data_IF_770279695282
#
_entry.id   IF_770279695282
#
_cell.length_a   1.000
_cell.length_b   1.000
_cell.length_c   1.000
_cell.angle_alpha   90.00
_cell.angle_beta   90.00
_cell.angle_gamma   90.00
#
_symmetry.space_group_name_H-M   'P 1'
#
loop_
_entity.id
_entity.type
_entity.pdbx_description
1 polymer ?
#
# COMPACT_ATOMS: atom_id res chain seq x y z
N UNK A 1 56.39 -47.49 -18.98
CA UNK A 1 55.53 -46.32 -18.16
C UNK A 1 54.15 -45.62 -19.03
N UNK A 2 53.17 -46.48 -18.60
CA UNK A 2 51.35 -45.81 -18.84
C UNK A 2 51.57 -44.26 -18.91
N UNK A 3 51.17 -43.61 -20.18
CA UNK A 3 50.46 -42.48 -19.89
C UNK A 3 49.37 -42.35 -19.31
N UNK A 4 48.61 -41.43 -18.23
CA UNK A 4 47.15 -41.20 -17.93
C UNK A 4 47.54 -40.18 -18.69
N UNK A 5 45.68 -40.34 -19.73
CA UNK A 5 45.47 -38.76 -20.78
C UNK A 5 44.24 -38.65 -19.48
N UNK A 6 44.66 -37.31 -18.14
CA UNK A 6 43.32 -36.74 -17.76
C UNK A 6 42.54 -35.97 -18.64
N UNK A 7 41.44 -35.97 -18.90
CA UNK A 7 40.25 -35.23 -19.19
C UNK A 7 39.90 -34.32 -18.71
N UNK A 8 40.42 -32.63 -19.47
CA UNK A 8 40.08 -31.81 -18.69
C UNK A 8 38.63 -30.92 -18.70
N UNK A 9 37.56 -31.21 -18.12
CA UNK A 9 36.69 -30.81 -17.97
C UNK A 9 36.32 -29.28 -17.73
N UNK A 10 35.99 -28.41 -19.02
CA UNK A 10 35.67 -27.19 -18.71
C UNK A 10 34.33 -27.26 -18.37
N UNK A 11 33.86 -26.62 -17.06
CA UNK A 11 32.96 -26.80 -16.29
C UNK A 11 32.45 -24.94 -16.48
N UNK A 12 31.94 -24.95 -17.59
CA UNK A 12 31.31 -23.81 -18.04
C UNK A 12 30.04 -23.58 -16.92
N UNK A 13 30.09 -22.48 -16.07
CA UNK A 13 29.30 -22.36 -15.17
C UNK A 13 28.58 -21.03 -15.89
N UNK A 14 27.17 -21.34 -16.53
CA UNK A 14 26.64 -20.43 -17.37
C UNK A 14 26.18 -19.80 -15.88
N UNK A 15 26.60 -18.56 -15.09
CA UNK A 15 25.12 -17.94 -14.15
C UNK A 15 24.48 -17.66 -14.93
N UNK A 16 23.32 -17.87 -14.67
CA UNK A 16 21.82 -17.44 -15.01
C UNK A 16 22.07 -15.99 -14.70
N UNK A 17 21.82 -15.46 -16.39
CA UNK A 17 21.47 -13.37 -16.16
C UNK A 17 20.57 -13.54 -16.12
N UNK A 18 19.90 -13.02 -14.77
CA UNK A 18 18.19 -12.59 -14.42
C UNK A 18 18.49 -11.35 -15.25
N UNK A 19 17.52 -11.19 -16.24
CA UNK A 19 17.82 -10.23 -16.88
C UNK A 19 16.88 -8.95 -16.24
N UNK A 20 17.54 -7.88 -15.91
CA UNK A 20 17.27 -6.87 -14.56
C UNK A 20 15.87 -6.24 -15.58
N UNK A 21 14.67 -5.86 -15.08
CA UNK A 21 13.54 -5.58 -15.05
C UNK A 21 13.91 -3.96 -14.65
N UNK A 22 13.24 -3.60 -16.24
CA UNK A 22 13.72 -1.65 -16.29
C UNK A 22 13.09 -0.62 -14.40
N UNK A 23 13.51 0.16 -14.67
CA UNK A 23 12.28 1.26 -14.10
C UNK A 23 11.73 1.92 -15.28
N UNK A 24 10.51 1.59 -15.00
CA UNK A 24 8.95 2.83 -16.11
C UNK A 24 8.59 3.48 -15.71
N UNK A 25 8.22 4.52 -16.58
CA UNK A 25 7.57 5.86 -16.22
C UNK A 25 6.48 5.84 -16.08
N UNK A 26 5.29 5.75 -15.52
CA UNK A 26 3.80 5.80 -15.64
C UNK A 26 3.39 7.13 -15.23
N UNK A 27 2.28 7.57 -15.92
CA UNK A 27 1.26 8.64 -15.59
C UNK A 27 0.01 8.21 -15.21
N UNK A 28 -0.29 8.58 -14.05
CA UNK A 28 -1.66 7.73 -13.36
C UNK A 28 -2.99 9.48 -13.24
N UNK A 29 -3.66 9.09 -14.08
CA UNK A 29 -5.12 9.81 -13.53
C UNK A 29 -6.16 9.55 -12.77
N UNK A 30 -6.24 10.40 -11.14
CA UNK A 30 -6.23 9.85 -10.53
C UNK A 30 -5.73 8.53 -10.14
N UNK A 31 -6.03 7.56 -9.43
CA UNK A 31 -5.44 6.54 -9.24
C UNK A 31 -5.36 4.93 -10.54
N UNK A 32 -5.61 5.20 -11.54
CA UNK A 32 -5.12 4.34 -12.49
C UNK A 32 -4.93 5.03 -14.14
N UNK A 33 -3.78 3.67 -14.75
CA UNK A 33 -4.12 4.31 -16.12
C UNK A 33 -4.20 2.82 -17.18
N UNK A 34 -4.17 3.10 -18.55
CA UNK A 34 -4.62 1.93 -19.33
C UNK A 34 -3.77 2.29 -20.64
N UNK A 35 -3.18 1.17 -20.91
CA UNK A 35 -2.58 0.66 -22.44
C UNK A 35 -3.43 1.83 -23.77
N UNK A 36 -5.05 1.47 -23.86
CA UNK A 36 -6.03 2.11 -24.70
C UNK A 36 -6.98 2.01 -23.86
N UNK A 37 -8.00 2.71 -24.70
CA UNK A 37 -9.41 3.10 -23.91
C UNK A 37 -10.18 3.20 -25.44
N UNK A 38 -11.61 2.63 -25.52
CA UNK A 38 -12.36 3.12 -26.94
C UNK A 38 -12.63 4.55 -26.81
N UNK A 39 -12.92 5.27 -27.93
CA UNK A 39 -13.44 6.26 -27.84
C UNK A 39 -12.60 7.37 -26.46
N UNK A 40 -11.06 7.54 -27.02
CA UNK A 40 -10.65 8.51 -26.00
C UNK A 40 -10.72 9.71 -25.84
N UNK A 41 -11.66 10.14 -24.97
CA UNK A 41 -11.66 11.86 -24.51
C UNK A 41 -10.41 12.53 -24.86
N UNK A 42 -10.22 14.15 -24.83
CA UNK A 42 -9.64 15.06 -24.59
C UNK A 42 -9.28 15.17 -22.81
N UNK A 43 -8.57 14.60 -22.49
CA UNK A 43 -8.44 14.79 -20.73
C UNK A 43 -7.82 16.28 -20.25
N UNK A 44 -7.02 17.51 -21.51
CA UNK A 44 -6.88 18.71 -20.86
C UNK A 44 -8.07 19.00 -21.42
N UNK A 45 -9.22 18.64 -21.93
CA UNK A 45 -10.94 19.89 -21.98
C UNK A 45 -11.14 19.44 -20.61
N UNK A 46 -10.30 18.58 -19.71
CA UNK A 46 -11.66 17.47 -18.83
C UNK A 46 -12.67 17.09 -19.32
N UNK A 47 -12.36 16.82 -20.46
CA UNK A 47 -13.77 15.69 -21.22
C UNK A 47 -13.20 14.06 -21.30
N UNK A 48 -13.49 13.26 -20.59
CA UNK A 48 -12.77 12.30 -20.38
C UNK A 48 -13.71 11.46 -21.04
N UNK A 49 -13.41 10.18 -22.11
CA UNK A 49 -13.80 9.39 -22.74
C UNK A 49 -15.02 8.68 -22.43
N UNK A 50 -15.70 8.02 -22.86
CA UNK A 50 -16.73 7.19 -22.26
C UNK A 50 -16.40 5.64 -21.41
N UNK A 51 -15.24 5.21 -22.01
CA UNK A 51 -15.17 4.21 -21.90
C UNK A 51 -13.59 3.65 -20.96
N UNK A 52 -13.29 4.79 -20.54
CA UNK A 52 -11.87 4.54 -20.02
C UNK A 52 -11.85 3.88 -18.10
N UNK A 53 -10.56 4.02 -18.11
CA UNK A 53 -10.13 3.38 -16.70
C UNK A 53 -10.83 3.74 -15.75
N UNK A 54 -11.36 4.81 -15.36
CA UNK A 54 -11.92 5.72 -14.25
C UNK A 54 -13.19 4.91 -14.13
N UNK A 55 -14.39 4.24 -15.17
CA UNK A 55 -15.42 3.50 -14.88
C UNK A 55 -15.02 1.82 -13.80
N UNK A 56 -13.98 1.68 -13.89
CA UNK A 56 -13.50 0.51 -13.10
C UNK A 56 -14.23 0.52 -11.73
N UNK A 57 -14.20 1.75 -11.23
CA UNK A 57 -14.11 2.24 -9.97
C UNK A 57 -15.18 3.00 -9.27
N UNK A 58 -16.67 2.97 -10.46
CA UNK A 58 -17.30 4.08 -10.31
C UNK A 58 -18.74 3.12 -9.37
N UNK A 59 -18.13 1.53 -8.98
CA UNK A 59 -19.58 0.92 -8.97
C UNK A 59 -20.96 0.93 -9.44
N UNK A 60 -20.34 1.07 -10.93
CA UNK A 60 -21.41 0.88 -11.81
C UNK A 60 -21.73 -0.28 -12.74
N UNK A 61 -22.22 -1.32 -12.65
CA UNK A 61 -22.61 -2.60 -13.72
C UNK A 61 -22.75 -1.98 -15.39
N UNK A 62 -23.37 -1.01 -15.49
CA UNK A 62 -23.88 -0.09 -16.67
C UNK A 62 -22.90 0.81 -17.27
N UNK A 63 -20.96 0.82 -16.82
CA UNK A 63 -20.12 1.17 -17.41
C UNK A 63 -18.97 0.23 -17.53
N UNK A 64 -17.99 0.94 -18.47
CA UNK A 64 -16.83 -0.40 -18.46
C UNK A 64 -15.76 0.69 -18.69
N UNK A 65 -14.30 0.12 -18.72
CA UNK A 65 -12.93 0.21 -19.61
C UNK A 65 -13.59 -0.54 -20.31
N UNK A 66 -13.52 -0.53 -21.78
CA UNK A 66 -13.37 -0.91 -22.89
C UNK A 66 -12.16 -0.79 -23.43
N UNK A 67 -11.22 -1.50 -23.83
CA UNK A 67 -9.68 -1.58 -24.63
C UNK A 67 -10.26 -0.68 -25.97
N UNK A 68 -9.10 0.12 -26.59
CA UNK A 68 -9.29 0.85 -27.74
C UNK A 68 -8.86 0.37 -28.82
N UNK A 69 -8.20 -0.60 -28.88
CA UNK A 69 -7.61 -1.50 -29.97
C UNK A 69 -8.42 -2.46 -30.77
N UNK A 70 -7.94 -2.50 -32.10
CA UNK A 70 -8.80 -3.50 -33.14
C UNK A 70 -8.38 -4.90 -32.60
N UNK A 71 -9.62 -5.54 -32.58
CA UNK A 71 -9.58 -7.27 -32.49
C UNK A 71 -9.88 -7.35 -30.76
N UNK A 72 -9.21 -8.37 -30.09
CA UNK A 72 -10.10 -8.85 -29.05
C UNK A 72 -9.22 -8.16 -28.05
N UNK A 73 -8.15 -7.31 -28.37
CA UNK A 73 -7.37 -6.55 -27.48
C UNK A 73 -6.39 -7.49 -26.20
N UNK A 74 -5.64 -8.55 -26.66
CA UNK A 74 -4.79 -9.09 -25.91
C UNK A 74 -3.41 -8.69 -26.05
N UNK A 75 -3.06 -8.54 -24.59
CA UNK A 75 -1.65 -7.74 -24.27
C UNK A 75 -2.33 -6.46 -23.84
N UNK A 76 -3.79 -5.86 -24.13
CA UNK A 76 -3.86 -4.49 -23.66
C UNK A 76 -3.77 -4.40 -21.93
N UNK A 77 -3.85 -3.32 -21.24
CA UNK A 77 -3.76 -3.73 -19.65
C UNK A 77 -3.82 -2.15 -19.27
N UNK A 78 -4.38 -2.28 -17.72
CA UNK A 78 -4.57 -1.02 -16.92
C UNK A 78 -3.69 -1.66 -16.01
N UNK A 79 -3.59 -0.17 -15.59
CA UNK A 79 -2.84 -0.01 -13.55
C UNK A 79 -3.53 0.83 -12.88
N UNK A 80 -3.65 -0.01 -12.04
CA UNK A 80 -4.03 0.62 -10.79
C UNK A 80 -3.19 0.86 -8.96
N UNK A 81 -3.48 1.72 -9.08
CA UNK A 81 -2.74 2.41 -7.83
C UNK A 81 -3.21 1.89 -6.43
N UNK A 82 -2.86 0.87 -5.56
CA UNK A 82 -3.29 0.44 -4.33
C UNK A 82 -3.00 1.48 -3.06
N UNK A 83 -2.32 2.65 -3.11
CA UNK A 83 -1.46 3.07 -2.51
C UNK A 83 -0.46 2.30 -1.77
N UNK A 84 -0.30 2.41 -0.45
CA UNK A 84 1.36 1.76 0.18
C UNK A 84 0.74 0.46 0.55
N UNK A 85 -0.86 -0.28 0.50
CA UNK A 85 -1.39 -1.33 0.91
C UNK A 85 -1.67 -2.35 0.10
N UNK A 86 -2.04 -3.48 -0.08
CA UNK A 86 -2.12 -4.78 -0.77
C UNK A 86 -3.80 -5.49 -0.25
N UNK A 87 -4.90 -5.41 -1.45
CA UNK A 87 -6.00 -6.25 -1.23
C UNK A 87 -5.71 -7.51 -1.19
N UNK A 88 -6.20 -8.74 -0.21
CA UNK A 88 -6.00 -10.23 -0.30
C UNK A 88 -6.66 -10.73 -1.53
N UNK A 89 -7.52 -9.69 -2.20
CA UNK A 89 -8.67 -10.27 -3.69
C UNK A 89 -8.91 -8.92 -3.78
N UNK A 90 -9.26 -9.36 -5.05
CA UNK A 90 -9.63 -8.43 -6.18
C UNK A 90 -10.91 -9.21 -7.12
N UNK A 91 -12.03 -8.34 -6.57
CA UNK A 91 -13.65 -8.54 -7.07
C UNK A 91 -13.83 -7.78 -7.86
N UNK A 92 -13.88 -8.32 -8.95
CA UNK A 92 -13.81 -7.90 -10.69
C UNK A 92 -15.46 -8.12 -10.98
N UNK A 93 -15.89 -7.51 -11.95
CA UNK A 93 -17.03 -7.45 -12.86
C UNK A 93 -16.47 -7.23 -14.46
N UNK A 94 -16.44 -8.76 -14.73
CA UNK A 94 -15.55 -9.06 -15.91
C UNK A 94 -16.90 -9.02 -17.31
N UNK A 95 -16.13 -8.60 -18.09
CA UNK A 95 -17.41 -7.97 -19.56
C UNK A 95 -18.23 -6.59 -18.49
N UNK A 96 -18.46 -6.29 -20.24
CA UNK A 96 -19.49 -5.01 -19.86
C UNK A 96 -21.06 -5.24 -19.36
N UNK A 97 -21.50 -4.95 -18.05
CA UNK A 97 -22.47 -5.54 -17.17
C UNK A 97 -23.73 -4.65 -17.60
N UNK A 98 -24.02 -4.03 -18.22
CA UNK A 98 -24.85 -3.22 -19.06
C UNK A 98 -26.24 -3.36 -18.70
N UNK A 99 -26.41 -4.65 -19.50
CA UNK A 99 -27.48 -5.61 -19.83
C UNK A 99 -26.79 -7.03 -20.38
N UNK A 100 -27.61 -8.05 -20.34
CA UNK A 100 -26.94 -9.45 -20.61
C UNK A 100 -26.85 -9.82 -22.24
N UNK A 101 -27.77 -9.00 -23.02
CA UNK A 101 -28.07 -8.65 -24.06
C UNK A 101 -26.10 -7.82 -24.61
N UNK A 102 -26.02 -6.64 -24.09
CA UNK A 102 -24.58 -6.33 -23.91
C UNK A 102 -23.45 -6.90 -23.38
N UNK A 103 -23.56 -7.58 -22.35
CA UNK A 103 -22.58 -8.92 -21.81
C UNK A 103 -22.42 -9.81 -23.02
N UNK A 104 -22.94 -10.65 -23.72
CA UNK A 104 -22.84 -11.41 -24.62
C UNK A 104 -21.98 -10.40 -25.75
N UNK A 105 -22.84 -9.45 -26.36
CA UNK A 105 -22.28 -8.74 -27.47
C UNK A 105 -20.54 -8.49 -27.72
N UNK A 106 -20.43 -8.29 -26.48
CA UNK A 106 -18.56 -7.55 -26.61
C UNK A 106 -17.90 -8.90 -25.76
N UNK A 107 -16.95 -8.82 -26.12
CA UNK A 107 -15.77 -9.85 -25.66
C UNK A 107 -15.52 -9.44 -24.04
N UNK A 108 -15.39 -10.53 -23.35
CA UNK A 108 -14.93 -10.51 -21.94
C UNK A 108 -14.32 -11.31 -21.02
N UNK A 109 -13.42 -10.58 -20.47
CA UNK A 109 -11.42 -11.26 -20.22
C UNK A 109 -12.01 -12.70 -19.99
N UNK A 110 -11.25 -13.77 -20.46
CA UNK A 110 -11.07 -15.50 -19.93
C UNK A 110 -10.02 -15.60 -18.87
N UNK A 111 -8.60 -14.85 -19.21
CA UNK A 111 -7.54 -15.18 -18.37
C UNK A 111 -6.61 -14.00 -18.76
N UNK A 112 -6.52 -13.39 -17.48
CA UNK A 112 -5.18 -11.90 -17.44
C UNK A 112 -4.22 -12.52 -16.50
N UNK A 113 -3.21 -11.38 -16.78
CA UNK A 113 -2.04 -11.79 -16.05
C UNK A 113 -2.02 -10.50 -14.99
N UNK A 114 -1.93 -10.54 -14.11
CA UNK A 114 -1.85 -9.99 -12.65
C UNK A 114 -0.32 -9.72 -12.18
N UNK A 115 0.61 -8.54 -12.49
CA UNK A 115 2.02 -8.27 -12.01
C UNK A 115 1.60 -7.10 -11.23
N UNK A 116 2.54 -7.43 -9.93
CA UNK A 116 2.79 -6.03 -8.92
C UNK A 116 3.63 -5.18 -9.06
N UNK A 117 3.78 -4.11 -9.04
CA UNK A 117 4.95 -2.95 -8.89
C UNK A 117 5.07 -2.66 -7.88
N UNK A 118 6.28 -2.13 -7.32
CA UNK A 118 6.69 -1.08 -6.20
C UNK A 118 6.61 0.05 -7.27
N UNK A 119 5.89 1.41 -6.61
CA UNK A 119 6.46 2.19 -7.29
C UNK A 119 6.64 3.78 -6.59
N UNK A 120 7.29 4.96 -6.72
CA UNK A 120 7.27 5.97 -6.29
C UNK A 120 6.71 7.77 -6.85
N UNK A 121 6.52 8.02 -6.22
CA UNK A 121 5.85 9.65 -6.78
C UNK A 121 6.68 10.29 -6.05
N UNK A 122 7.68 11.16 -6.83
CA UNK A 122 8.15 12.24 -6.32
C UNK A 122 7.38 13.33 -6.15
N UNK A 123 7.83 14.00 -4.88
CA UNK A 123 6.90 14.99 -4.80
C UNK A 123 7.34 16.48 -5.58
N UNK A 124 6.30 16.79 -6.17
CA UNK A 124 6.20 18.08 -7.26
C UNK A 124 5.90 17.27 -8.91
N UNK A 125 6.42 16.02 -9.01
CA UNK A 125 5.74 15.28 -10.39
C UNK A 125 4.65 15.78 -10.75
N UNK A 126 3.65 16.52 -11.17
CA UNK A 126 2.58 16.19 -11.38
C UNK A 126 1.90 17.15 -12.95
N UNK A 127 1.29 16.47 -13.16
CA UNK A 127 0.41 17.65 -14.38
C UNK A 127 -0.91 18.16 -13.74
N UNK A 128 -1.55 18.88 -14.83
CA UNK A 128 -2.81 18.94 -14.67
C UNK A 128 -3.73 18.56 -14.64
N UNK A 129 -3.54 16.89 -15.23
CA UNK A 129 -4.37 16.03 -15.36
C UNK A 129 -4.07 14.68 -14.34
N UNK A 130 -2.44 14.44 -13.79
CA UNK A 130 -2.41 13.34 -13.52
C UNK A 130 -0.81 13.31 -12.58
N UNK A 131 -0.21 12.58 -11.93
CA UNK A 131 0.69 12.26 -11.60
C UNK A 131 1.87 11.05 -12.22
N UNK A 132 2.66 11.59 -11.90
CA UNK A 132 3.64 10.88 -12.43
C UNK A 132 4.43 10.04 -11.47
N UNK A 133 5.31 8.70 -11.97
CA UNK A 133 5.43 7.82 -10.83
C UNK A 133 6.15 7.27 -11.85
N UNK A 134 7.50 6.62 -10.43
CA UNK A 134 8.79 5.37 -11.42
C UNK A 134 8.22 4.36 -10.81
N UNK A 135 8.45 3.11 -11.46
CA UNK A 135 7.74 1.85 -11.14
C UNK A 135 8.72 1.01 -11.61
N UNK A 136 8.98 -0.20 -10.78
CA UNK A 136 9.72 -1.23 -11.18
C UNK A 136 9.08 -2.89 -10.85
N UNK A 137 8.70 -3.88 -11.42
CA UNK A 137 8.29 -4.54 -11.16
C UNK A 137 9.10 -5.44 -10.50
N UNK A 138 7.52 -5.74 -9.44
CA UNK A 138 8.55 -6.60 -7.92
C UNK A 138 7.83 -8.15 -8.06
N UNK A 139 8.74 -9.28 -8.34
CA UNK A 139 7.75 -10.71 -8.14
C UNK A 139 7.99 -10.90 -9.41
N UNK A 140 6.87 -11.76 -9.69
CA UNK A 140 6.49 -12.57 -11.05
C UNK A 140 4.73 -12.17 -11.32
N UNK A 141 4.84 -11.60 -12.64
CA UNK A 141 3.07 -11.57 -12.87
C UNK A 141 2.25 -12.80 -13.05
N UNK A 142 1.38 -13.62 -12.80
CA UNK A 142 0.73 -15.13 -12.78
C UNK A 142 -0.57 -14.45 -13.31
N UNK A 143 -0.86 -15.79 -14.27
CA UNK A 143 -2.14 -15.59 -15.19
C UNK A 143 -3.44 -16.32 -14.28
N UNK A 144 -4.43 -15.44 -14.03
CA UNK A 144 -5.69 -15.68 -13.50
C UNK A 144 -6.88 -15.92 -13.97
N UNK A 145 -7.64 -16.85 -13.84
CA UNK A 145 -8.90 -16.97 -15.12
C UNK A 145 -9.75 -16.27 -14.82
N UNK A 146 -11.14 -16.14 -15.52
CA UNK A 146 -12.28 -15.11 -14.92
C UNK A 146 -13.21 -15.86 -15.60
N UNK A 147 -14.33 -16.31 -15.18
CA UNK A 147 -15.89 -16.93 -15.36
C UNK A 147 -16.47 -15.89 -16.53
N UNK A 148 -17.08 -16.87 -17.32
CA UNK A 148 -17.84 -16.28 -17.90
C UNK A 148 -19.22 -16.21 -17.46
N UNK A 149 -19.12 -15.43 -16.46
CA UNK A 149 -20.14 -14.83 -15.69
C UNK A 149 -20.56 -13.22 -15.34
N UNK A 150 -21.83 -12.96 -15.48
CA UNK A 150 -21.92 -11.69 -14.81
C UNK A 150 -22.12 -11.79 -13.26
N UNK A 151 -21.93 -10.53 -12.40
CA UNK A 151 -21.85 -10.73 -11.27
C UNK A 151 -20.38 -10.03 -10.77
N UNK A 152 -20.06 -10.20 -9.82
CA UNK A 152 -19.20 -10.18 -8.97
C UNK A 152 -18.26 -11.41 -8.93
N UNK A 153 -16.47 -11.73 -9.32
CA UNK A 153 -15.94 -12.62 -9.10
C UNK A 153 -14.51 -12.52 -8.29
N UNK A 154 -14.38 -13.41 -7.21
CA UNK A 154 -13.21 -12.89 -6.43
C UNK A 154 -12.17 -13.68 -7.02
N UNK A 155 -10.94 -13.18 -7.23
CA UNK A 155 -9.46 -13.32 -7.41
C UNK A 155 -8.53 -13.25 -6.45
N UNK A 156 -8.14 -14.51 -5.77
CA UNK A 156 -6.55 -14.03 -5.26
C UNK A 156 -5.16 -13.44 -5.53
N UNK A 157 -4.43 -12.35 -4.92
CA UNK A 157 -3.81 -12.17 -5.45
C UNK A 157 -2.60 -12.95 -6.32
N UNK A 158 -2.42 -13.45 -7.22
CA UNK A 158 -1.56 -14.62 -7.52
C UNK A 158 0.10 -14.81 -7.62
N UNK A 159 0.40 -13.85 -5.82
CA UNK A 159 1.53 -13.78 -5.74
C UNK A 159 1.64 -13.71 -4.56
N UNK A 160 3.35 -14.05 -3.61
CA UNK A 160 3.34 -13.82 -2.36
C UNK A 160 3.49 -12.40 -1.96
N UNK A 161 2.44 -11.71 -0.89
CA UNK A 161 2.48 -10.41 -0.24
C UNK A 161 3.87 -10.68 0.63
N UNK A 162 3.88 -11.12 1.90
CA UNK A 162 5.12 -11.43 2.26
C UNK A 162 6.47 -11.01 1.57
N UNK A 163 6.90 -11.63 0.17
CA UNK A 163 7.89 -11.74 -0.46
C UNK A 163 7.98 -10.65 -1.23
N UNK A 164 6.87 -10.04 -1.88
CA UNK A 164 6.71 -8.50 -2.65
C UNK A 164 7.05 -7.91 -1.11
N UNK A 165 6.43 -7.99 -0.31
CA UNK A 165 7.19 -6.85 1.08
C UNK A 165 8.43 -6.57 1.31
N UNK A 166 9.26 -8.32 1.24
CA UNK A 166 10.60 -7.64 1.38
C UNK A 166 11.51 -7.27 0.74
N UNK A 167 10.53 -7.90 -0.68
CA UNK A 167 11.61 -7.22 -2.51
C UNK A 167 11.56 -5.77 -2.59
N UNK A 168 10.42 -5.23 -2.20
CA UNK A 168 10.33 -3.79 -2.21
C UNK A 168 11.44 -2.83 -1.26
N UNK A 169 11.63 -3.72 0.20
CA UNK A 169 13.17 -2.98 0.74
C UNK A 169 14.03 -2.67 -0.05
N UNK A 170 14.65 -3.48 -0.91
CA UNK A 170 15.88 -3.71 -1.45
C UNK A 170 15.55 -2.43 -2.89
N UNK A 171 14.07 -2.41 -3.60
CA UNK A 171 13.82 -1.39 -4.53
C UNK A 171 14.08 -0.20 -4.09
N UNK A 172 13.44 -0.05 -2.47
CA UNK A 172 13.50 1.90 -2.40
C UNK A 172 14.87 2.08 -2.34
N UNK A 173 15.92 1.13 -1.98
CA UNK A 173 16.88 1.48 -1.85
C UNK A 173 17.75 2.00 -2.95
N UNK A 174 17.14 0.91 -4.37
CA UNK A 174 17.47 1.02 -5.16
C UNK A 174 17.31 2.17 -5.96
N UNK A 175 15.74 2.70 -5.91
CA UNK A 175 15.23 3.91 -6.04
C UNK A 175 16.06 5.40 -5.66
N UNK A 176 16.32 4.77 -4.16
CA UNK A 176 16.69 6.37 -3.50
C UNK A 176 18.19 6.78 -4.46
N UNK A 177 19.03 5.82 -4.81
CA UNK A 177 19.95 5.42 -5.69
C UNK A 177 20.10 5.93 -6.86
N UNK A 178 19.30 5.92 -7.11
CA UNK A 178 18.98 5.77 -9.16
C UNK A 178 18.38 7.29 -9.11
N UNK A 179 17.98 7.82 -8.11
CA UNK A 179 16.85 8.92 -8.54
C UNK A 179 17.87 9.85 -7.39
N UNK A 180 18.46 9.77 -6.77
CA UNK A 180 19.39 10.58 -5.88
C UNK A 180 19.01 12.13 -6.26
N UNK A 181 19.51 12.88 -7.30
CA UNK A 181 19.45 13.85 -7.70
C UNK A 181 18.60 14.27 -7.85
N UNK A 182 17.19 13.94 -8.36
CA UNK A 182 16.09 14.33 -8.45
C UNK A 182 15.43 14.55 -7.45
N UNK A 183 15.48 13.67 -6.27
CA UNK A 183 15.36 13.74 -4.72
C UNK A 183 15.76 14.85 -4.36
N UNK A 184 17.24 14.91 -4.17
CA UNK A 184 17.62 16.01 -3.80
C UNK A 184 17.62 17.39 -4.04
N UNK A 185 17.32 17.69 -5.63
CA UNK A 185 16.69 18.75 -6.10
C UNK A 185 15.17 19.18 -5.44
N UNK A 186 14.31 18.34 -5.48
CA UNK A 186 13.29 18.48 -4.39
C UNK A 186 13.60 19.48 -3.33
N UNK A 187 14.21 17.86 -2.33
CA UNK A 187 14.64 19.00 -0.99
C UNK A 187 15.21 20.01 -0.75
N UNK A 188 16.32 20.43 -2.37
CA UNK A 188 16.70 21.94 -2.24
C UNK A 188 15.43 22.96 -2.16
N UNK A 189 14.38 22.62 -3.12
CA UNK A 189 13.63 23.69 -3.16
C UNK A 189 12.56 23.70 -2.35
N UNK A 190 12.35 22.61 -1.56
CA UNK A 190 11.23 22.66 -0.56
C UNK A 190 11.84 22.26 0.67
N UNK A 191 12.69 23.12 1.42
CA UNK A 191 13.54 22.38 2.61
C UNK A 191 12.54 21.76 3.65
N UNK A 192 11.65 22.26 3.95
CA UNK A 192 10.51 22.02 5.04
C UNK A 192 9.64 20.64 4.75
N UNK A 193 10.26 19.91 3.18
CA UNK A 193 9.15 18.94 2.64
C UNK A 193 9.56 17.32 4.07
N UNK A 194 8.86 17.01 4.50
CA UNK A 194 8.73 15.81 5.05
C UNK A 194 9.22 14.84 4.09
N UNK A 195 8.33 14.72 3.13
CA UNK A 195 8.32 12.95 2.13
C UNK A 195 8.64 13.77 0.69
N UNK A 196 9.71 13.23 0.17
CA UNK A 196 9.96 13.87 -0.81
C UNK A 196 9.70 13.07 -2.30
N UNK A 197 9.50 11.88 -1.92
CA UNK A 197 8.46 11.04 -2.34
C UNK A 197 8.09 9.87 -1.79
N UNK A 198 6.56 9.50 -2.41
CA UNK A 198 5.34 8.38 -1.54
C UNK A 198 6.01 7.22 -2.41
N UNK A 199 5.62 6.13 -1.73
CA UNK A 199 5.83 4.50 -1.98
C UNK A 199 4.24 4.22 -2.10
N UNK A 200 4.06 3.78 -3.54
CA UNK A 200 2.86 2.84 -3.42
C UNK A 200 3.06 1.34 -4.26
N UNK A 201 2.08 0.97 -4.31
CA UNK A 201 2.00 -0.11 -5.11
C UNK A 201 0.86 -0.67 -6.06
N UNK A 202 1.23 -0.93 -7.18
CA UNK A 202 0.50 -0.45 -8.39
C UNK A 202 0.24 -2.48 -8.82
N UNK A 203 -0.70 -2.44 -9.13
CA UNK A 203 -0.98 -3.64 -9.98
C UNK A 203 -1.66 -3.67 -11.38
N UNK A 204 -0.92 -3.95 -11.98
CA UNK A 204 -0.73 -4.07 -13.44
C UNK A 204 -1.85 -5.33 -13.97
N UNK A 205 -3.30 -5.28 -14.53
CA UNK A 205 -3.67 -6.52 -15.27
C UNK A 205 -3.28 -6.25 -16.44
N UNK A 206 -3.47 -7.35 -17.33
CA UNK A 206 -3.16 -7.60 -18.67
C UNK A 206 -4.10 -8.68 -19.29
N UNK A 207 -4.75 -8.61 -20.42
CA UNK A 207 -5.85 -9.49 -21.08
C UNK A 207 -5.26 -10.05 -22.01
N UNK A 208 -4.61 -11.48 -21.47
CA UNK A 208 -3.92 -13.16 -22.00
C UNK A 208 -5.11 -13.34 -23.26
N UNK A 209 -5.99 -13.54 -22.45
CA UNK A 209 -7.12 -14.70 -23.16
C UNK A 209 -8.66 -13.90 -23.22
N UNK A 210 -9.55 -14.05 -23.82
CA UNK A 210 -10.73 -13.79 -24.11
C UNK A 210 -11.76 -14.52 -24.56
N UNK A 211 -13.31 -14.44 -23.72
CA UNK A 211 -14.23 -14.68 -24.31
C UNK A 211 -14.74 -14.13 -25.40
N UNK A 212 -14.88 -14.52 -26.56
CA UNK A 212 -15.19 -13.77 -27.76
C UNK A 212 -16.61 -13.26 -27.43
N UNK A 213 -17.24 -11.93 -28.18
CA UNK A 213 -18.30 -11.27 -27.87
C UNK A 213 -19.04 -11.92 -29.28
N UNK A 214 -20.83 -12.16 -29.14
CA UNK A 214 -21.13 -12.23 -30.90
C UNK A 214 -21.34 -11.16 -31.65
N UNK A 215 -20.65 -9.84 -31.11
CA UNK A 215 -20.81 -8.80 -32.13
C UNK A 215 -19.89 -8.48 -32.06
N UNK A 216 -18.96 -7.61 -31.61
CA UNK A 216 -18.40 -6.93 -30.87
C UNK A 216 -16.79 -7.76 -30.16
N UNK A 217 -15.71 -7.36 -30.98
CA UNK A 217 -14.00 -7.79 -30.77
C UNK A 217 -13.73 -6.94 -29.61
N UNK A 218 -14.11 -5.60 -28.94
CA UNK A 218 -14.11 -4.86 -27.94
C UNK A 218 -14.25 -5.86 -26.69
N UNK A 219 -12.97 -5.53 -26.05
CA UNK A 219 -13.28 -6.19 -24.36
C UNK A 219 -13.39 -5.32 -23.39
N UNK A 220 -13.86 -5.74 -22.66
CA UNK A 220 -14.83 -4.99 -21.50
C UNK A 220 -14.80 -5.41 -20.19
N UNK A 221 -13.86 -4.60 -19.03
CA UNK A 221 -14.06 -4.97 -17.40
C UNK A 221 -14.98 -3.52 -17.09
N UNK A 222 -16.11 -4.09 -16.25
CA UNK A 222 -16.84 -3.04 -15.54
C UNK A 222 -16.59 -2.25 -14.70
N UNK A 223 -15.79 -3.04 -13.51
CA UNK A 223 -15.84 -2.75 -11.86
C UNK A 223 -14.29 -3.63 -11.61
N UNK A 224 -13.62 -3.34 -10.10
CA UNK A 224 -12.32 -3.60 -9.55
C UNK A 224 -12.84 -2.93 -8.25
N UNK A 225 -13.08 -3.93 -7.40
CA UNK A 225 -12.92 -3.70 -6.22
C UNK A 225 -11.99 -4.46 -5.08
N UNK A 226 -11.23 -3.95 -4.13
CA UNK A 226 -10.24 -4.18 -2.89
C UNK A 226 -11.18 -4.57 -1.87
N UNK A 227 -10.89 -5.65 -1.17
CA UNK A 227 -11.39 -6.09 -0.31
C UNK A 227 -10.23 -6.76 1.08
N UNK A 228 -10.05 -6.69 2.16
CA UNK A 228 -9.05 -7.15 3.28
C UNK A 228 -7.73 -6.58 3.18
N UNK A 229 -8.16 -5.76 3.07
CA UNK A 229 -6.41 -4.98 2.73
C UNK A 229 -5.15 -5.49 3.76
N UNK A 230 -3.73 -5.64 2.91
CA UNK A 230 -3.20 -6.52 4.30
C UNK A 230 -2.28 -4.98 4.32
N UNK A 231 -1.51 -4.71 5.30
CA UNK A 231 -0.68 -3.25 5.46
C UNK A 231 0.80 -3.63 5.48
N UNK A 232 1.09 -3.42 4.72
CA UNK A 232 2.91 -3.15 5.16
C UNK A 232 3.55 -2.87 5.97
N UNK A 233 4.07 -3.45 6.90
CA UNK A 233 4.77 -3.35 8.22
C UNK A 233 5.76 -2.55 7.57
N UNK A 234 6.40 -1.43 8.31
CA UNK A 234 7.41 -0.22 8.86
C UNK A 234 8.40 -0.59 9.38
N UNK A 235 9.66 -1.52 8.29
CA UNK A 235 10.47 -1.95 7.63
C UNK A 235 11.88 -1.36 8.02
N UNK A 236 12.67 -1.40 8.27
CA UNK A 236 14.66 -0.73 8.43
C UNK A 236 14.57 0.25 7.74
N UNK A 237 13.88 0.53 6.65
CA UNK A 237 14.70 1.36 5.60
C UNK A 237 13.87 2.71 5.44
N UNK A 238 12.78 2.33 6.58
CA UNK A 238 12.07 3.77 6.74
C UNK A 238 11.75 4.40 7.72
N UNK A 239 11.83 5.82 7.93
CA UNK A 239 11.87 6.47 9.19
C UNK A 239 11.01 7.08 9.53
N UNK A 240 10.36 7.11 10.81
CA UNK A 240 9.04 7.87 11.25
C UNK A 240 9.23 9.41 10.99
N UNK A 241 8.72 9.99 10.62
CA UNK A 241 9.42 11.49 11.04
C UNK A 241 8.31 12.19 11.63
N UNK A 242 7.32 11.51 11.78
CA UNK A 242 5.82 12.31 12.61
C UNK A 242 4.99 11.58 13.39
N UNK A 243 4.24 11.70 14.22
CA UNK A 243 3.41 11.19 15.07
C UNK A 243 2.10 12.20 15.42
N UNK A 244 1.25 12.02 15.20
CA UNK A 244 0.06 13.58 15.30
C UNK A 244 -1.51 12.95 15.62
N UNK A 245 -2.02 13.66 16.01
CA UNK A 245 -3.59 13.02 16.44
C UNK A 245 -3.99 14.22 15.37
N UNK A 246 -5.55 13.81 14.27
CA UNK A 246 -5.79 14.36 13.39
C UNK A 246 -6.52 15.52 14.14
N UNK A 247 -7.42 15.52 15.13
CA UNK A 247 -7.84 16.32 15.81
C UNK A 247 -8.20 16.06 17.48
N UNK A 248 -8.17 16.78 18.09
CA UNK A 248 -8.27 16.35 19.79
C UNK A 248 -9.41 15.49 19.79
N UNK A 249 -9.33 13.87 20.16
CA UNK A 249 -10.49 13.10 20.63
C UNK A 249 -10.79 11.75 18.84
N UNK A 250 -9.81 12.03 18.31
CA UNK A 250 -9.80 11.15 16.42
C UNK A 250 -8.85 10.11 17.06
N UNK A 251 -8.67 9.56 15.78
CA UNK A 251 -7.60 8.92 15.32
C UNK A 251 -6.04 9.09 15.88
N UNK A 252 -5.00 8.73 15.88
CA UNK A 252 -4.02 8.80 16.27
C UNK A 252 -2.97 8.32 14.65
N UNK A 253 -2.29 9.00 13.93
CA UNK A 253 -1.81 8.96 12.65
C UNK A 253 -0.12 9.05 12.78
N UNK A 254 1.02 8.65 11.98
CA UNK A 254 1.79 8.79 12.12
C UNK A 254 2.31 8.51 9.95
N UNK A 255 3.80 9.55 9.84
CA UNK A 255 4.41 9.51 8.57
C UNK A 255 5.36 8.70 8.75
N UNK A 256 5.82 8.20 7.54
CA UNK A 256 7.34 7.64 7.54
C UNK A 256 8.25 8.92 6.44
N UNK A 257 9.21 8.73 5.79
CA UNK A 257 10.27 9.38 4.79
C UNK A 257 9.53 8.92 3.69
N UNK A 258 8.65 8.25 3.40
CA UNK A 258 8.12 7.27 2.37
C UNK A 258 6.75 7.53 2.02
N UNK A 259 5.98 7.58 3.28
CA UNK A 259 4.36 7.04 3.15
C UNK A 259 3.80 8.26 4.37
N UNK A 260 2.57 8.87 4.24
CA UNK A 260 1.76 9.17 4.93
C UNK A 260 0.17 8.79 5.43
N UNK A 261 0.02 9.79 6.63
CA UNK A 261 -1.49 9.40 7.39
C UNK A 261 -1.72 7.57 7.41
N UNK A 262 -0.62 7.22 8.26
CA UNK A 262 -0.75 5.32 8.40
C UNK A 262 -1.36 5.50 9.95
N UNK A 263 -1.93 4.75 9.51
CA UNK A 263 -2.84 4.62 11.60
C UNK A 263 -1.98 3.57 12.10
N UNK A 264 -1.93 4.37 13.80
CA UNK A 264 -1.77 4.47 14.74
C UNK A 264 -2.21 3.73 16.05
N UNK A 265 -3.57 4.34 16.04
CA UNK A 265 -4.36 4.44 17.02
C UNK A 265 -5.99 4.17 16.13
N UNK A 266 -6.65 3.45 16.17
CA UNK A 266 -8.47 3.63 15.67
C UNK A 266 -8.97 3.74 16.63
N UNK A 267 -9.94 4.92 17.57
CA UNK A 267 -10.52 5.24 18.16
C UNK A 267 -11.76 4.39 18.04
N UNK A 268 -12.14 4.29 16.89
CA UNK A 268 -13.53 3.64 16.75
C UNK A 268 -13.60 2.12 17.33
N UNK A 269 -12.46 1.49 16.70
CA UNK A 269 -11.83 -0.16 16.65
C UNK A 269 -11.34 -0.54 17.99
N UNK A 270 -11.02 -0.09 18.44
CA UNK A 270 -10.33 0.22 19.87
C UNK A 270 -11.57 -0.84 21.05
N UNK A 271 -11.01 -1.78 21.72
CA UNK A 271 -12.25 -2.98 22.59
C UNK A 271 -12.87 -1.81 23.59
N UNK A 272 -12.14 -0.86 24.11
CA UNK A 272 -12.90 -0.06 25.29
C UNK A 272 -13.78 0.81 24.48
N UNK A 273 -13.54 1.20 23.12
CA UNK A 273 -14.77 2.16 22.73
C UNK A 273 -16.20 0.92 22.33
N UNK A 274 -15.58 -0.02 21.56
CA UNK A 274 -16.91 -0.62 21.83
C UNK A 274 -17.60 -1.04 22.85
N UNK A 275 -17.06 -1.39 24.01
CA UNK A 275 -17.56 -1.59 25.18
C UNK A 275 -17.62 -0.98 26.44
N UNK A 276 -17.50 0.63 25.62
CA UNK A 276 -18.40 2.13 25.80
C UNK A 276 -19.69 1.87 26.44
N UNK A 277 -20.07 1.99 27.80
CA UNK A 277 -21.41 1.59 28.32
C UNK A 277 -22.60 3.06 28.28
N UNK A 278 -23.33 2.76 28.33
CA UNK A 278 -24.75 4.19 27.63
C UNK A 278 -24.37 5.25 28.84
N UNK A 279 -23.99 6.06 28.05
CA UNK A 279 -23.84 7.33 29.40
C UNK A 279 -22.51 7.95 29.75
N UNK A 280 -21.50 6.95 29.16
CA UNK A 280 -19.85 7.17 29.20
C UNK A 280 -19.49 7.94 27.50
N UNK A 281 -18.74 8.65 27.90
CA UNK A 281 -18.16 8.88 26.36
C UNK A 281 -16.42 8.38 26.57
N UNK A 282 -15.80 7.80 25.65
CA UNK A 282 -14.52 7.60 25.27
C UNK A 282 -13.37 8.64 24.50
N UNK A 283 -12.49 9.23 24.95
CA UNK A 283 -11.73 9.68 23.55
C UNK A 283 -10.49 8.90 24.03
N UNK A 284 -9.32 9.65 22.73
CA UNK A 284 -8.20 9.04 23.00
C UNK A 284 -7.19 10.33 23.11
N UNK A 285 -5.39 10.77 23.44
CA UNK A 285 -5.24 11.88 23.28
C UNK A 285 -3.97 11.56 22.89
N UNK A 286 -3.18 12.16 21.93
CA UNK A 286 -1.14 11.71 21.93
C UNK A 286 -0.71 13.01 23.22
N UNK A 287 -0.23 12.08 24.29
CA UNK A 287 0.49 12.78 25.07
C UNK A 287 2.05 13.46 24.64
N UNK A 288 2.73 12.32 24.33
CA UNK A 288 4.26 12.22 24.27
C UNK A 288 4.59 11.69 23.06
N UNK A 289 5.77 11.82 22.27
CA UNK A 289 6.24 10.93 21.28
C UNK A 289 7.47 10.90 22.03
N UNK A 290 8.51 9.75 21.80
CA UNK A 290 10.63 9.56 21.59
C UNK A 290 10.64 10.31 20.87
N UNK A 291 11.83 10.74 21.76
CA UNK A 291 12.60 11.98 20.01
C UNK A 291 13.06 10.83 19.09
N UNK A 292 13.23 9.79 19.08
CA UNK A 292 13.35 8.95 17.51
C UNK A 292 11.56 8.67 17.08
N UNK A 293 11.03 8.92 17.48
CA UNK A 293 9.40 8.55 17.37
C UNK A 293 9.04 7.35 17.06
N UNK A 294 9.97 6.41 17.58
CA UNK A 294 9.52 5.06 16.96
C UNK A 294 8.42 4.98 18.58
N UNK A 295 8.43 5.69 19.17
CA UNK A 295 7.20 5.34 20.69
C UNK A 295 6.28 6.37 20.83
N UNK A 296 5.04 6.59 20.94
CA UNK A 296 3.79 7.37 21.55
C UNK A 296 3.01 6.94 22.71
N UNK A 297 2.81 7.66 23.66
CA UNK A 297 2.10 7.69 24.38
C UNK A 297 1.15 8.28 24.22
N UNK A 298 -0.46 7.70 24.89
CA UNK A 298 -1.83 7.68 24.65
C UNK A 298 -2.65 7.62 25.53
N UNK A 299 -3.41 8.91 25.91
CA UNK A 299 -3.82 8.94 27.25
C UNK A 299 -5.30 8.69 26.49
N UNK A 300 -6.09 7.45 27.33
CA UNK A 300 -7.58 7.05 27.59
C UNK A 300 -8.40 7.27 28.33
N UNK A 301 -9.00 8.36 27.68
CA UNK A 301 -9.71 9.34 28.65
C UNK A 301 -11.67 9.13 28.75
N UNK A 302 -11.97 8.72 29.61
CA UNK A 302 -13.87 8.21 29.91
C UNK A 302 -14.18 9.20 31.03
N UNK A 303 -15.37 9.67 30.47
CA UNK A 303 -15.99 10.79 30.94
C UNK A 303 -17.32 10.41 30.97
N UNK A 304 -18.61 10.95 32.20
CA UNK A 304 -19.55 10.53 31.92
C UNK A 304 -20.17 11.94 32.56
N UNK A 305 -21.51 12.01 32.72
CA UNK A 305 -22.13 13.24 33.16
C UNK A 305 -21.86 13.85 34.87
N UNK A 306 -21.19 14.54 35.52
CA UNK A 306 -21.19 14.93 36.64
C UNK A 306 -20.08 13.91 37.60
N UNK A 307 -19.21 13.21 36.57
CA UNK A 307 -17.93 12.64 36.78
C UNK A 307 -16.40 12.73 36.76
N UNK A 308 -15.91 13.15 37.23
CA UNK A 308 -14.41 13.32 36.83
C UNK A 308 -13.79 12.39 35.78
N UNK A 309 -13.04 12.72 34.93
CA UNK A 309 -12.84 12.17 33.90
C UNK A 309 -11.61 11.05 34.13
N UNK A 310 -11.98 9.58 33.90
CA UNK A 310 -10.46 8.91 34.48
C UNK A 310 -10.01 8.90 33.36
N UNK A 311 -8.61 8.37 33.16
CA UNK A 311 -7.36 8.51 32.58
C UNK A 311 -6.77 7.40 32.75
N UNK A 312 -6.07 6.95 31.25
CA UNK A 312 -5.06 5.61 31.72
C UNK A 312 -4.45 5.90 30.08
N UNK A 313 -3.22 5.92 30.72
CA UNK A 313 -1.79 6.18 29.87
C UNK A 313 -1.27 4.82 28.63
N UNK A 314 -1.45 4.47 27.58
CA UNK A 314 -1.61 3.68 27.06
C UNK A 314 -0.06 3.67 26.01
N UNK A 315 0.90 2.60 26.40
CA UNK A 315 2.43 3.22 25.11
C UNK A 315 2.10 2.16 23.90
N UNK A 316 2.22 2.67 23.02
CA UNK A 316 2.37 2.20 21.58
C UNK A 316 3.86 1.89 20.63
N UNK A 317 4.38 1.09 20.91
CA UNK A 317 5.35 1.12 19.77
C UNK A 317 4.95 1.28 18.45
N UNK A 318 5.12 2.39 17.89
CA UNK A 318 4.61 3.29 16.64
C UNK A 318 5.12 2.23 15.43
N UNK A 319 6.19 2.10 14.78
CA UNK A 319 6.98 0.82 13.80
C UNK A 319 6.07 0.04 13.25
N UNK A 320 5.46 -0.94 14.51
CA UNK A 320 4.73 -2.48 14.52
C UNK A 320 3.56 -1.42 14.42
N UNK A 321 2.80 -0.72 14.98
CA UNK A 321 1.67 -0.09 15.27
C UNK A 321 1.40 -0.99 16.35
N UNK A 322 1.81 -1.33 17.47
CA UNK A 322 1.02 -2.16 18.55
C UNK A 322 1.52 -1.53 19.86
N UNK A 323 -0.06 -1.42 20.81
CA UNK A 323 -0.05 -1.27 22.21
C UNK A 323 0.69 -2.52 22.87
N UNK A 324 1.40 -1.70 23.64
CA UNK A 324 2.38 -2.33 24.57
C UNK A 324 1.38 -2.96 25.92
N UNK A 325 1.74 -3.73 26.14
CA UNK A 325 1.26 -4.33 27.68
C UNK A 325 1.72 -4.42 28.62
N UNK A 326 1.08 -3.45 29.56
CA UNK A 326 1.66 -3.34 31.19
C UNK A 326 2.59 -4.50 31.25
N UNK A 327 1.75 -5.67 31.49
CA UNK A 327 2.57 -6.75 31.87
C UNK A 327 4.23 -7.12 31.21
N UNK A 328 4.64 -6.35 30.04
CA UNK A 328 5.84 -5.76 29.14
C UNK A 328 6.70 -5.10 29.76
N UNK A 329 5.96 -3.48 30.24
CA UNK A 329 6.23 -2.83 30.81
C UNK A 329 7.27 -3.09 32.22
N UNK A 330 5.70 -3.71 32.45
CA UNK A 330 6.61 -3.99 34.69
C UNK A 330 5.77 -3.24 35.36
N UNK A 331 5.08 -2.74 34.47
CA UNK A 331 3.98 -1.44 35.61
C UNK A 331 2.74 -1.06 35.66
N UNK A 332 1.91 -0.84 36.82
CA UNK A 332 0.82 -0.10 36.96
C UNK A 332 0.71 1.09 37.48
N UNK A 333 0.57 2.00 36.14
CA UNK A 333 0.88 3.08 37.19
C UNK A 333 0.59 4.60 36.01
N UNK A 334 1.02 5.97 36.28
CA UNK A 334 1.40 6.57 35.41
C UNK A 334 2.56 6.53 34.68
N UNK A 335 2.47 6.82 33.42
CA UNK A 335 3.71 7.31 32.39
C UNK A 335 3.56 8.86 32.16
N UNK A 336 5.31 9.67 32.56
CA UNK A 336 4.97 10.82 32.55
C UNK A 336 5.87 11.27 30.86
N UNK A 337 5.95 10.16 30.10
CA UNK A 337 7.10 10.75 29.28
C UNK A 337 8.04 9.93 28.98
N UNK A 338 8.97 10.86 27.94
CA UNK A 338 10.35 10.52 27.61
C UNK A 338 11.32 11.25 27.77
N UNK A 339 12.61 10.28 28.04
CA UNK A 339 13.64 10.43 28.59
C UNK A 339 14.74 9.73 27.88
N UNK A 340 15.89 10.67 26.76
CA UNK A 340 16.77 10.31 26.36
C UNK A 340 17.81 10.76 27.46
N UNK A 341 18.36 9.79 27.65
CA UNK A 341 19.85 9.93 28.57
C UNK A 341 21.00 8.54 28.21
N UNK A 342 22.03 9.16 27.86
CA UNK A 342 23.48 8.01 27.70
C UNK A 342 23.05 7.69 26.13
N UNK A 343 22.52 7.94 25.51
CA UNK A 343 21.84 7.77 24.31
C UNK A 343 20.84 6.61 23.90
N UNK A 344 19.80 6.59 24.93
CA UNK A 344 19.24 5.33 25.13
C UNK A 344 17.87 6.33 25.49
N UNK A 345 16.19 5.92 24.98
CA UNK A 345 15.29 6.53 25.61
C UNK A 345 14.68 5.54 26.74
N UNK A 346 14.05 6.26 27.11
CA UNK A 346 13.25 5.73 28.47
C UNK A 346 12.05 6.31 28.27
N UNK A 347 11.02 5.37 29.27
CA UNK A 347 10.06 5.67 29.50
C UNK A 347 9.93 6.22 31.29
N UNK A 348 9.28 7.30 31.67
CA UNK A 348 9.26 7.87 32.42
C UNK A 348 8.07 7.42 33.12
N UNK A 349 7.76 6.34 34.46
CA UNK A 349 6.55 6.14 35.20
C UNK A 349 6.64 6.49 36.80
N UNK A 350 5.66 5.90 37.40
CA UNK A 350 5.47 5.89 38.96
C UNK A 350 6.65 5.59 39.72
N UNK A 351 7.18 4.02 39.10
CA UNK A 351 8.15 3.28 39.46
C UNK A 351 9.68 3.55 39.28
N UNK A 352 9.68 4.62 38.18
CA UNK A 352 11.17 4.85 38.01
C UNK A 352 11.45 5.23 36.21
N UNK A 353 12.63 4.13 35.49
CA UNK A 353 12.54 4.92 34.23
C UNK A 353 12.55 2.83 33.83
N UNK A 354 11.80 2.96 32.91
CA UNK A 354 11.81 1.83 32.01
C UNK A 354 12.76 1.76 30.34
N UNK A 355 13.45 0.95 30.55
CA UNK A 355 14.21 0.46 29.32
C UNK A 355 13.43 0.12 28.11
N UNK A 356 13.42 1.45 27.07
CA UNK A 356 12.51 0.95 25.59
C UNK A 356 13.20 0.33 24.99
N UNK A 357 14.45 -0.14 24.78
CA UNK A 357 15.36 -0.68 24.03
C UNK A 357 15.20 -2.64 24.52
N UNK A 358 15.03 -2.90 25.97
CA UNK A 358 14.10 -4.12 26.27
C UNK A 358 13.01 -4.64 25.57
N UNK A 359 12.06 -3.61 25.81
CA UNK A 359 10.85 -4.05 25.15
C UNK A 359 10.79 -4.19 23.95
N UNK A 360 12.01 -3.26 23.12
CA UNK A 360 11.76 -3.48 21.46
C UNK A 360 12.36 -4.53 21.34
N UNK A 361 13.25 -5.16 21.55
CA UNK A 361 14.13 -6.98 22.22
C UNK A 361 13.02 -7.63 22.13
N UNK A 362 12.27 -7.54 23.03
CA UNK A 362 11.12 -8.48 23.37
C UNK A 362 10.32 -8.54 22.63
N UNK A 363 9.84 -8.09 21.55
CA UNK A 363 8.59 -7.21 19.96
C UNK A 363 9.58 -8.82 19.36
N UNK A 364 10.76 -8.16 18.96
CA UNK A 364 11.02 -9.03 18.36
C UNK A 364 11.09 -10.58 17.94
N UNK A 365 11.34 -10.86 19.47
CA UNK A 365 11.61 -12.05 19.53
C UNK A 365 10.41 -13.27 19.73
N UNK A 366 9.11 -12.13 19.36
CA UNK A 366 7.48 -12.94 19.69
C UNK A 366 7.13 -12.84 17.98
N UNK A 367 8.10 -12.32 17.08
CA UNK A 367 7.28 -12.30 15.54
C UNK A 367 7.80 -13.59 14.95
#
# INVERSE_FOLDING_TARGET
>A
MKKYVVPFILLVLISGFTVEKPWIELMLIGNSSCSSELNPGNPFEGKPGPYGVRNLFDNNPATAWVEGVKGYGSGEYFFLDMGYTLPKKLAIRNGYQKSESVFKKNSRVKSAKITPFVAFHISGEVTEIGKGYKAKQAGNGSVVALRDAMGIQEVALPFDIKAFFKERVSLTAEFRNVYRERINEVMKYEPDIIIPFYLHYLLKFEIVDVYPGSSFDDTCISDFKTNDMVTDPVSSDEIIKKIYQVKEGENILFDTDIRSEMLLVDLVNLKEYKETVQGVKMAISLMDTSPDNEWAQVDFMFSAPGARVEEYPVLYHVRSARRIREDIIGETGGMYGFLEKDGKIWLETDKGTVDLDKIKKSLDEKE
#
